data_IF_556998195093
#
_entry.id   IF_556998195093
#
_cell.length_a   1.000
_cell.length_b   1.000
_cell.length_c   1.000
_cell.angle_alpha   90.00
_cell.angle_beta   90.00
_cell.angle_gamma   90.00
#
_symmetry.space_group_name_H-M   'P 1'
#
loop_
_entity.id
_entity.type
_entity.pdbx_description
1 polymer ?
#
# COMPACT_ATOMS: atom_id res chain seq x y z
N UNK A 1 4.79 5.61 -21.03
CA UNK A 1 4.85 5.39 -19.47
C UNK A 1 5.72 6.79 -19.23
N UNK A 2 5.22 7.31 -18.05
CA UNK A 2 6.43 8.64 -17.74
C UNK A 2 7.52 7.68 -17.32
N UNK A 3 8.87 7.67 -17.31
CA UNK A 3 10.11 7.55 -16.77
C UNK A 3 10.17 7.21 -15.63
N UNK A 4 9.79 8.15 -14.72
CA UNK A 4 10.09 8.15 -12.99
C UNK A 4 9.22 7.03 -12.28
N UNK A 5 7.98 6.02 -12.49
CA UNK A 5 7.17 5.67 -12.27
C UNK A 5 7.82 4.16 -12.49
N UNK A 6 7.97 3.58 -13.58
CA UNK A 6 8.78 2.22 -13.85
C UNK A 6 10.07 2.14 -13.32
N UNK A 7 10.84 3.24 -13.34
CA UNK A 7 11.94 2.98 -12.31
C UNK A 7 11.54 3.19 -10.96
N UNK A 8 10.90 4.07 -10.38
CA UNK A 8 10.35 3.73 -8.85
C UNK A 8 9.99 2.61 -8.88
N UNK A 9 9.30 1.66 -9.43
CA UNK A 9 8.92 0.48 -9.41
C UNK A 9 9.99 -0.89 -9.82
N UNK A 10 10.85 -0.64 -10.29
CA UNK A 10 12.08 -1.37 -10.52
C UNK A 10 12.77 -1.22 -9.31
N UNK A 11 12.97 -0.21 -9.08
CA UNK A 11 13.91 0.16 -7.30
C UNK A 11 13.19 -0.70 -6.47
N UNK A 12 11.77 -0.54 -6.53
CA UNK A 12 10.72 -1.22 -5.24
C UNK A 12 10.78 -2.61 -5.37
N UNK A 13 11.44 -3.50 -6.27
CA UNK A 13 11.01 -3.85 -6.65
C UNK A 13 12.42 -4.81 -6.61
N UNK A 14 13.40 -4.38 -6.89
CA UNK A 14 14.95 -4.87 -6.66
C UNK A 14 15.40 -4.71 -4.63
N UNK A 15 14.48 -3.77 -3.95
CA UNK A 15 14.77 -3.82 -3.04
C UNK A 15 14.17 -4.70 -1.97
N UNK A 16 12.76 -4.71 -2.22
CA UNK A 16 11.85 -5.77 -1.11
C UNK A 16 11.95 -7.12 -2.02
N UNK A 17 12.69 -7.62 -2.91
CA UNK A 17 12.92 -9.40 -3.67
C UNK A 17 10.90 -9.79 -3.91
N UNK A 18 10.11 -8.98 -3.69
CA UNK A 18 8.79 -9.39 -4.06
C UNK A 18 8.81 -10.11 -5.16
N UNK A 19 8.00 -11.57 -5.06
CA UNK A 19 7.77 -12.77 -5.84
C UNK A 19 6.13 -12.54 -6.24
N UNK A 20 5.76 -11.52 -5.70
CA UNK A 20 4.35 -11.23 -6.16
C UNK A 20 3.83 -10.25 -7.60
N UNK A 21 3.40 -10.48 -8.64
CA UNK A 21 2.46 -9.47 -9.78
C UNK A 21 2.88 -8.02 -9.02
N UNK A 22 3.44 -6.92 -9.60
CA UNK A 22 3.37 -5.55 -9.52
C UNK A 22 3.11 -5.24 -10.48
N UNK A 23 1.94 -4.18 -10.53
CA UNK A 23 1.03 -3.57 -11.77
C UNK A 23 1.28 -1.75 -11.54
N UNK A 24 1.82 -1.62 -12.45
CA UNK A 24 1.31 -0.01 -12.28
C UNK A 24 0.06 0.10 -12.77
N UNK A 25 -0.67 1.98 -12.27
CA UNK A 25 -1.28 2.44 -12.34
C UNK A 25 -1.38 3.52 -12.23
N UNK A 26 -0.33 4.74 -13.27
CA UNK A 26 -0.40 5.06 -13.66
C UNK A 26 -1.17 6.83 -13.61
N UNK A 27 -2.11 6.68 -13.96
CA UNK A 27 -3.09 7.70 -14.12
C UNK A 27 -4.34 7.16 -12.84
N UNK A 28 -3.67 6.49 -11.65
CA UNK A 28 -4.35 5.96 -10.31
C UNK A 28 -5.56 5.84 -10.74
N UNK A 29 -6.28 5.52 -11.77
CA UNK A 29 -7.55 5.01 -12.12
C UNK A 29 -8.28 4.15 -11.54
N UNK A 30 -7.22 2.76 -11.70
CA UNK A 30 -8.14 2.09 -10.35
C UNK A 30 -8.27 2.42 -9.19
N UNK A 31 -6.71 3.08 -8.64
CA UNK A 31 -6.26 3.41 -7.50
C UNK A 31 -7.99 4.01 -7.16
N UNK A 32 -8.41 5.24 -7.84
CA UNK A 32 -9.58 5.87 -7.15
C UNK A 32 -10.53 5.44 -7.22
N UNK A 33 -10.42 4.30 -8.34
CA UNK A 33 -11.53 3.09 -8.24
C UNK A 33 -12.17 2.45 -7.21
N UNK A 34 -11.31 2.38 -6.52
CA UNK A 34 -11.49 1.49 -5.26
C UNK A 34 -11.40 2.66 -3.96
N UNK A 35 -11.81 3.58 -4.31
CA UNK A 35 -12.19 4.94 -3.06
C UNK A 35 -10.78 5.25 -2.60
N UNK A 36 -10.09 4.39 -3.09
CA UNK A 36 -8.53 5.51 -2.54
C UNK A 36 -7.65 6.95 -2.75
N UNK A 37 -7.43 7.51 -1.88
CA UNK A 37 -7.04 9.06 -2.25
C UNK A 37 -5.65 9.29 -1.22
N UNK A 38 -5.17 10.59 -0.89
CA UNK A 38 -4.62 11.13 -0.44
C UNK A 38 -4.57 11.62 1.24
N UNK A 39 -3.93 11.74 2.50
CA UNK A 39 -5.05 12.38 3.54
C UNK A 39 -3.61 12.63 4.05
N UNK A 40 -3.49 14.01 4.58
CA UNK A 40 -2.57 14.47 5.25
C UNK A 40 -2.69 14.04 6.61
N UNK A 41 -4.10 14.05 7.10
CA UNK A 41 -4.52 14.06 8.57
C UNK A 41 -4.55 12.69 8.97
N UNK A 42 -4.79 11.44 8.18
CA UNK A 42 -4.98 10.11 8.32
C UNK A 42 -3.10 9.62 8.63
N UNK A 43 -2.18 10.15 7.84
CA UNK A 43 -0.92 10.29 7.90
C UNK A 43 -0.12 10.41 8.82
N UNK A 44 -0.45 11.96 9.13
CA UNK A 44 0.57 12.73 10.46
C UNK A 44 -0.40 12.55 11.45
N UNK A 45 -1.28 11.54 11.78
CA UNK A 45 -1.82 11.27 12.95
C UNK A 45 -1.22 11.15 14.45
N UNK A 46 -0.52 11.16 15.07
CA UNK A 46 -0.05 11.43 16.42
C UNK A 46 0.66 9.82 16.88
N UNK A 47 -0.36 8.54 16.70
CA UNK A 47 0.18 7.41 16.86
C UNK A 47 0.62 7.13 15.96
N UNK A 48 0.61 7.49 14.38
CA UNK A 48 1.48 7.43 13.31
C UNK A 48 2.49 7.79 13.46
N UNK A 49 2.91 9.01 13.60
CA UNK A 49 4.25 9.56 14.10
C UNK A 49 4.69 9.11 15.42
N UNK A 50 4.43 8.53 15.94
CA UNK A 50 5.01 7.94 17.19
C UNK A 50 5.84 6.58 17.00
N UNK A 51 4.85 5.77 15.87
CA UNK A 51 5.21 4.24 15.36
C UNK A 51 6.34 4.73 14.24
N UNK A 52 6.74 5.65 13.30
CA UNK A 52 7.56 5.99 13.07
C UNK A 52 9.01 6.41 13.52
N UNK A 53 8.03 7.25 14.84
CA UNK A 53 9.73 7.68 15.86
C UNK A 53 10.32 6.10 16.05
N UNK A 54 9.26 5.33 16.94
CA UNK A 54 10.00 4.09 17.40
C UNK A 54 11.04 3.05 15.91
N UNK A 55 11.02 3.66 15.44
CA UNK A 55 12.07 2.51 13.75
C UNK A 55 13.14 2.76 14.24
N UNK A 56 13.70 4.16 14.75
CA UNK A 56 15.46 4.70 14.77
C UNK A 56 15.05 4.26 16.34
N UNK A 57 14.67 3.63 17.25
CA UNK A 57 14.58 2.86 18.47
C UNK A 57 14.88 1.42 18.75
N UNK A 58 14.26 0.69 17.01
CA UNK A 58 14.96 -0.69 16.95
C UNK A 58 15.40 -0.52 15.55
N UNK A 59 16.60 0.19 15.04
CA UNK A 59 17.49 0.07 14.13
C UNK A 59 16.48 -0.51 12.81
N UNK A 60 15.84 -0.06 12.39
CA UNK A 60 14.46 -0.12 11.15
C UNK A 60 14.92 1.34 10.46
N UNK A 61 15.24 1.08 9.23
CA UNK A 61 15.20 2.16 8.52
C UNK A 61 14.44 2.02 7.48
N UNK A 62 13.93 3.39 6.91
CA UNK A 62 13.14 3.60 5.68
C UNK A 62 13.54 3.05 4.25
N UNK A 63 12.98 2.67 3.22
CA UNK A 63 13.25 3.11 2.49
C UNK A 63 14.20 4.08 2.00
N UNK A 64 15.32 3.77 0.81
CA UNK A 64 16.47 4.50 0.49
C UNK A 64 16.06 5.30 -0.99
N UNK A 65 14.23 5.95 -0.79
CA UNK A 65 14.33 6.30 -1.83
C UNK A 65 14.64 7.54 -2.64
N UNK A 66 15.55 8.64 -3.67
CA UNK A 66 16.16 9.07 -4.24
C UNK A 66 14.87 9.98 -4.70
N UNK A 67 14.68 11.67 -4.26
CA UNK A 67 14.45 12.66 -4.31
C UNK A 67 13.72 13.03 -5.67
N UNK A 68 13.78 12.77 -6.67
CA UNK A 68 13.59 12.54 -7.75
C UNK A 68 11.93 11.59 -8.09
N UNK A 69 11.90 10.58 -6.85
CA UNK A 69 11.41 9.16 -7.32
C UNK A 69 10.32 9.51 -6.21
N UNK A 70 10.50 10.10 -5.22
CA UNK A 70 9.82 10.23 -4.08
C UNK A 70 8.35 11.04 -4.38
N UNK A 71 7.76 10.19 -4.34
CA UNK A 71 6.03 10.07 -4.74
C UNK A 71 4.94 11.12 -3.44
N UNK A 72 3.49 11.01 -4.16
CA UNK A 72 2.55 11.50 -2.65
C UNK A 72 3.34 10.77 -1.47
N UNK A 73 3.73 11.48 -0.17
CA UNK A 73 3.75 10.60 0.77
C UNK A 73 2.78 10.87 2.18
N UNK A 74 1.62 11.25 1.31
CA UNK A 74 0.30 11.30 1.77
C UNK A 74 -0.38 10.09 1.30
N UNK A 75 -0.09 9.35 0.31
CA UNK A 75 -1.20 8.10 -0.25
C UNK A 75 -1.45 7.29 0.12
N UNK A 76 -2.45 7.39 0.47
CA UNK A 76 -3.02 5.84 1.66
C UNK A 76 -3.21 4.48 0.56
N UNK A 77 -3.24 3.65 1.87
CA UNK A 77 -2.81 1.91 1.53
C UNK A 77 -4.47 1.63 1.27
N UNK A 78 -4.57 0.25 0.78
CA UNK A 78 -5.69 -0.82 0.97
C UNK A 78 -5.31 -1.85 0.71
N UNK A 79 -6.21 -3.67 1.21
CA UNK A 79 -6.21 -4.15 0.65
C UNK A 79 -7.71 -4.63 0.19
N UNK A 80 -7.44 -5.74 -0.63
CA UNK A 80 -8.68 -5.84 -1.21
C UNK A 80 -8.61 -7.52 -2.33
N UNK A 81 -9.51 -8.01 -1.64
CA UNK A 81 -9.85 -9.18 -2.34
C UNK A 81 -11.03 -9.59 -3.30
N UNK A 82 -10.79 -10.08 -4.57
CA UNK A 82 -11.25 -10.27 -5.51
C UNK A 82 -11.22 -11.62 -5.43
N UNK A 83 -12.49 -12.13 -6.12
CA UNK A 83 -12.63 -13.37 -6.99
C UNK A 83 -12.47 -13.54 -8.39
N UNK A 84 -12.35 -14.95 -9.22
CA UNK A 84 -12.08 -14.98 -10.29
C UNK A 84 -12.74 -13.77 -11.64
N UNK A 85 -13.93 -13.36 -10.91
CA UNK A 85 -15.19 -12.89 -11.75
C UNK A 85 -14.23 -11.29 -11.47
N UNK A 86 -13.82 -10.89 -10.42
CA UNK A 86 -13.76 -9.87 -10.51
C UNK A 86 -14.49 -8.78 -9.09
N UNK A 87 -15.14 -9.88 -8.84
CA UNK A 87 -16.10 -9.46 -8.06
C UNK A 87 -15.02 -9.38 -6.83
N UNK A 88 -15.51 -7.87 -5.88
CA UNK A 88 -14.67 -7.10 -4.28
C UNK A 88 -15.36 -8.34 -3.42
N UNK A 89 -14.66 -9.27 -2.72
CA UNK A 89 -15.19 -9.78 -1.27
C UNK A 89 -14.55 -9.49 -0.23
N UNK A 90 -13.96 -8.55 0.18
CA UNK A 90 -13.29 -7.59 0.86
C UNK A 90 -12.62 -6.27 0.42
N UNK A 91 -13.05 -5.18 1.21
CA UNK A 91 -12.60 -4.27 1.03
C UNK A 91 -12.04 -3.34 2.21
N UNK A 92 -10.67 -2.92 2.01
CA UNK A 92 -10.25 -2.46 3.89
C UNK A 92 -9.28 -1.50 2.75
N UNK A 93 -10.07 0.29 2.63
CA UNK A 93 -9.41 1.24 2.45
C UNK A 93 -8.92 1.71 4.20
N UNK A 94 -7.26 1.52 3.94
CA UNK A 94 -6.65 1.79 5.17
C UNK A 94 -7.05 3.57 6.29
N UNK A 95 -7.83 3.66 6.81
CA UNK A 95 -7.61 4.53 8.02
C UNK A 95 -6.42 5.30 8.22
N UNK A 96 -5.28 4.65 8.01
CA UNK A 96 -3.81 5.21 8.70
C UNK A 96 -2.79 4.10 7.72
N UNK A 97 -1.48 4.66 7.95
CA UNK A 97 -0.59 3.95 7.41
C UNK A 97 -0.26 2.07 7.81
N UNK A 98 -0.87 1.95 9.06
CA UNK A 98 -0.81 1.15 10.03
C UNK A 98 -1.69 0.15 9.57
N UNK A 99 -3.32 0.73 9.57
CA UNK A 99 -3.90 0.30 9.36
C UNK A 99 -4.62 -0.75 8.10
N UNK A 100 -3.86 -1.59 8.50
CA UNK A 100 -4.05 -3.49 7.30
C UNK A 100 -4.99 -4.58 8.22
N UNK A 101 -5.46 -5.38 7.40
CA UNK A 101 -6.18 -6.59 7.64
C UNK A 101 -4.74 -7.45 8.10
N UNK A 102 -4.99 -8.57 8.93
CA UNK A 102 -4.41 -9.41 9.11
C UNK A 102 -4.42 -10.49 8.04
N UNK A 103 -3.16 -11.64 8.19
CA UNK A 103 -3.37 -12.53 7.20
C UNK A 103 -5.16 -13.52 7.24
N UNK A 104 -4.89 -13.83 8.85
CA UNK A 104 -6.36 -14.17 9.00
C UNK A 104 -7.43 -13.77 8.77
N UNK A 105 -7.60 -12.45 8.30
CA UNK A 105 -9.05 -11.55 7.99
C UNK A 105 -9.02 -11.94 6.55
N UNK A 106 -8.20 -11.86 5.72
CA UNK A 106 -8.06 -12.03 5.10
C UNK A 106 -8.34 -13.65 4.23
N UNK A 107 -7.80 -14.82 4.95
CA UNK A 107 -8.15 -15.91 4.84
C UNK A 107 -9.63 -16.80 5.38
N UNK A 108 -10.16 -15.72 5.92
CA UNK A 108 -11.42 -15.80 6.66
C UNK A 108 -12.69 -15.84 5.42
N UNK A 109 -12.14 -13.99 4.88
CA UNK A 109 -12.82 -13.75 3.96
C UNK A 109 -12.66 -14.53 2.35
N UNK A 110 -11.74 -15.11 2.12
CA UNK A 110 -11.76 -16.34 1.06
C UNK A 110 -12.51 -17.28 1.23
N UNK A 111 -12.81 -17.73 2.74
CA UNK A 111 -13.30 -19.44 2.53
C UNK A 111 -14.94 -18.96 2.95
N UNK A 112 -15.30 -17.80 3.61
CA UNK A 112 -16.96 -17.24 3.43
C UNK A 112 -17.20 -17.47 2.04
N UNK A 113 -16.50 -16.62 0.39
CA UNK A 113 -16.24 -16.68 -0.26
C UNK A 113 -16.63 -18.18 -1.43
N UNK A 114 -16.01 -19.08 -0.45
CA UNK A 114 -15.69 -20.72 -0.80
C UNK A 114 -14.40 -20.44 -1.99
N UNK A 115 -13.69 -19.40 -2.05
CA UNK A 115 -12.45 -19.52 -2.89
C UNK A 115 -11.57 -20.61 -1.90
#
# INVERSE_FOLDING_TARGET
>A
LNSSFVEGAQMWFEQTGCNYNMVLDPQRTVYRSFGLGSSYAQVMKFGCLLQYGEYGAVDRDFPDVPPRLLEDIYQMGGDFLLDDAGKVLLCHPCKTPFDRPTVNDILQAAERAKL
#
